data_IF_944889744832
#
_entry.id   IF_944889744832
#
_cell.length_a   1.000
_cell.length_b   1.000
_cell.length_c   1.000
_cell.angle_alpha   90.00
_cell.angle_beta   90.00
_cell.angle_gamma   90.00
#
_symmetry.space_group_name_H-M   'P 1'
#
loop_
_entity.id
_entity.type
_entity.pdbx_description
1 polymer ?
#
# COMPACT_ATOMS: atom_id res chain seq x y z
N UNK A 1 -4.58 -36.70 13.96
CA UNK A 1 -5.00 -35.81 15.23
C UNK A 1 -5.68 -34.69 14.94
N UNK A 2 -7.07 -34.20 15.60
CA UNK A 2 -7.88 -32.66 15.05
C UNK A 2 -6.61 -32.12 15.32
N UNK A 3 -6.85 -30.59 14.13
CA UNK A 3 -6.23 -29.23 14.90
C UNK A 3 -6.76 -28.23 14.96
N UNK A 4 -6.89 -27.14 15.92
CA UNK A 4 -7.54 -26.46 15.76
C UNK A 4 -7.34 -24.98 14.54
N UNK A 5 -8.60 -24.97 13.72
CA UNK A 5 -8.33 -23.30 12.92
C UNK A 5 -9.32 -22.24 13.90
N UNK A 6 -8.55 -21.37 13.68
CA UNK A 6 -9.24 -19.98 14.04
C UNK A 6 -9.44 -19.37 12.91
N UNK A 7 -11.33 -19.06 12.77
CA UNK A 7 -11.80 -18.29 11.83
C UNK A 7 -12.41 -16.83 12.61
N UNK A 8 -11.92 -15.66 12.03
CA UNK A 8 -11.75 -14.25 11.77
C UNK A 8 -12.87 -13.46 11.06
N UNK A 9 -13.55 -13.00 11.73
CA UNK A 9 -14.26 -12.07 10.88
C UNK A 9 -13.97 -10.62 10.76
N UNK A 10 -14.31 -10.17 9.55
CA UNK A 10 -14.23 -8.39 9.16
C UNK A 10 -14.02 -7.52 10.53
N UNK A 11 -15.73 -7.80 11.05
CA UNK A 11 -15.95 -6.83 12.44
C UNK A 11 -14.62 -7.04 13.59
N UNK A 12 -14.27 -8.61 13.82
CA UNK A 12 -13.33 -8.60 14.92
C UNK A 12 -12.10 -8.29 14.23
N UNK A 13 -12.03 -8.27 13.01
CA UNK A 13 -10.49 -7.71 12.79
C UNK A 13 -10.31 -6.37 12.86
N UNK A 14 -11.50 -5.68 12.65
CA UNK A 14 -11.65 -3.90 12.78
C UNK A 14 -11.12 -3.63 13.90
N UNK A 15 -12.18 -4.40 15.12
CA UNK A 15 -11.71 -3.81 16.52
C UNK A 15 -10.09 -4.48 16.76
N UNK A 16 -9.59 -5.52 16.65
CA UNK A 16 -8.10 -6.05 16.92
C UNK A 16 -7.17 -5.61 16.41
N UNK A 17 -7.53 -5.00 14.96
CA UNK A 17 -5.78 -4.76 14.21
C UNK A 17 -6.48 -3.26 13.12
N UNK A 18 -6.14 -2.16 14.03
CA UNK A 18 -6.55 -1.17 13.93
C UNK A 18 -5.43 -0.39 12.70
N UNK A 19 -5.70 0.98 12.16
CA UNK A 19 -4.12 1.22 11.35
C UNK A 19 -3.79 2.42 12.26
N UNK A 20 -2.69 1.68 13.13
CA UNK A 20 -1.75 2.48 13.86
C UNK A 20 -0.80 2.36 13.81
N UNK A 21 0.36 2.85 14.74
CA UNK A 21 1.91 2.47 14.61
C UNK A 21 2.74 1.42 14.63
N UNK A 22 1.79 0.28 15.28
CA UNK A 22 2.40 -1.00 15.28
C UNK A 22 1.86 -1.76 14.03
N UNK A 23 0.79 -1.86 13.19
CA UNK A 23 0.73 -2.09 11.81
C UNK A 23 1.78 -1.66 10.86
N UNK A 24 2.25 -0.32 11.37
CA UNK A 24 2.88 0.46 10.48
C UNK A 24 4.87 -0.62 10.25
N UNK A 25 5.13 -0.55 12.26
CA UNK A 25 6.25 -1.28 12.90
C UNK A 25 6.33 -2.32 12.32
N UNK A 26 5.10 -3.15 11.48
CA UNK A 26 4.87 -5.08 11.36
C UNK A 26 5.62 -4.63 10.05
N UNK A 27 4.73 -3.90 9.03
CA UNK A 27 5.28 -3.94 7.63
C UNK A 27 6.43 -3.60 7.23
N UNK A 28 6.91 -2.61 8.07
CA UNK A 28 8.29 -2.41 8.08
C UNK A 28 9.21 -3.58 8.46
N UNK A 29 9.15 -3.93 9.42
CA UNK A 29 9.84 -5.42 9.53
C UNK A 29 9.83 -6.32 8.42
N UNK A 30 8.61 -6.88 7.90
CA UNK A 30 8.75 -7.17 6.07
C UNK A 30 9.83 -6.69 5.35
N UNK A 31 9.49 -5.55 4.96
CA UNK A 31 10.60 -5.08 3.92
C UNK A 31 12.00 -5.04 4.79
N UNK A 32 12.32 -4.69 5.58
CA UNK A 32 13.38 -5.36 6.22
C UNK A 32 14.08 -6.72 5.91
N UNK A 33 12.72 -7.42 6.51
CA UNK A 33 13.29 -9.01 6.02
C UNK A 33 13.26 -9.87 4.86
N UNK A 34 12.75 -8.35 3.59
CA UNK A 34 12.62 -8.64 1.78
C UNK A 34 14.34 -8.17 1.89
N UNK A 35 14.90 -6.92 2.09
CA UNK A 35 15.97 -7.28 1.80
C UNK A 35 17.32 -7.96 2.32
N UNK A 36 16.86 -8.80 3.51
CA UNK A 36 17.69 -9.82 3.91
C UNK A 36 17.82 -10.86 2.49
N UNK A 37 16.98 -11.23 1.61
CA UNK A 37 16.80 -12.01 0.15
C UNK A 37 16.76 -13.28 1.09
N UNK A 38 16.15 -13.31 2.32
CA UNK A 38 15.77 -14.44 2.24
C UNK A 38 14.41 -15.15 2.72
N UNK A 39 13.56 -13.95 2.11
CA UNK A 39 12.26 -14.46 1.95
C UNK A 39 11.97 -15.32 0.39
N UNK A 40 10.94 -16.19 0.74
CA UNK A 40 10.43 -16.66 -0.57
C UNK A 40 9.02 -16.30 -0.80
N UNK A 41 9.01 -15.79 -2.05
CA UNK A 41 7.63 -14.81 -2.63
C UNK A 41 7.70 -15.38 -4.06
N UNK A 42 6.68 -16.73 -4.33
CA UNK A 42 6.41 -17.29 -5.84
C UNK A 42 5.88 -15.66 -6.44
N UNK A 43 6.03 -16.15 -7.77
CA UNK A 43 5.05 -14.79 -8.56
C UNK A 43 3.62 -14.93 -8.74
N UNK A 44 3.16 -13.57 -8.42
CA UNK A 44 2.28 -13.70 -8.13
C UNK A 44 0.96 -14.35 -8.96
N UNK A 45 -0.16 -15.00 -8.67
CA UNK A 45 -1.15 -15.79 -9.95
C UNK A 45 -1.98 -14.70 -9.85
N UNK A 46 -2.62 -14.97 -10.82
CA UNK A 46 -3.54 -13.76 -11.61
C UNK A 46 -4.26 -14.33 -12.57
N UNK A 47 -5.64 -14.53 -12.51
CA UNK A 47 -6.70 -14.77 -13.32
C UNK A 47 -7.73 -14.07 -13.77
N UNK A 48 -7.96 -13.91 -14.93
CA UNK A 48 -8.28 -13.14 -15.59
C UNK A 48 -9.98 -13.48 -15.88
N UNK A 49 -11.37 -12.99 -15.41
CA UNK A 49 -12.20 -14.20 -15.34
C UNK A 49 -13.19 -13.02 -16.53
N UNK A 50 -12.96 -12.49 -17.85
CA UNK A 50 -13.22 -11.76 -18.43
C UNK A 50 -14.82 -12.25 -18.96
N UNK A 51 -15.62 -13.20 -18.90
CA UNK A 51 -16.81 -12.97 -18.73
C UNK A 51 -18.08 -12.32 -17.87
N UNK A 52 -17.24 -12.62 -16.35
CA UNK A 52 -17.71 -11.92 -15.02
C UNK A 52 -16.98 -10.62 -14.89
N UNK A 53 -16.11 -10.42 -16.30
CA UNK A 53 -15.74 -8.51 -15.72
C UNK A 53 -15.00 -8.35 -14.66
N UNK A 54 -14.25 -9.53 -13.57
CA UNK A 54 -13.90 -9.62 -12.77
C UNK A 54 -12.22 -10.54 -12.84
N UNK A 55 -11.49 -10.30 -11.64
CA UNK A 55 -9.96 -11.21 -11.86
C UNK A 55 -9.80 -11.53 -10.38
N UNK A 56 -8.67 -12.45 -10.30
CA UNK A 56 -8.61 -12.83 -9.22
C UNK A 56 -7.22 -12.93 -9.18
N UNK A 57 -6.65 -12.36 -7.98
CA UNK A 57 -4.85 -12.71 -7.73
C UNK A 57 -4.25 -12.98 -6.33
N UNK A 58 -3.77 -13.87 -6.28
CA UNK A 58 -3.27 -15.52 -5.39
C UNK A 58 -1.83 -14.72 -4.95
N UNK A 59 -1.55 -14.02 -4.03
CA UNK A 59 -0.39 -14.00 -3.19
C UNK A 59 0.05 -14.73 -1.90
N UNK A 60 1.53 -15.16 -1.88
CA UNK A 60 1.76 -15.56 -0.78
C UNK A 60 3.56 -15.29 -0.60
N UNK A 61 3.80 -15.49 0.46
CA UNK A 61 5.16 -15.04 0.97
C UNK A 61 5.83 -15.90 2.43
N UNK A 62 6.59 -16.58 2.13
CA UNK A 62 7.43 -16.82 3.48
C UNK A 62 8.67 -15.90 4.49
N UNK A 63 8.47 -15.58 5.09
CA UNK A 63 9.39 -14.59 5.44
C UNK A 63 9.92 -15.47 7.00
N UNK A 64 11.43 -15.75 6.73
CA UNK A 64 12.34 -16.35 7.62
C UNK A 64 12.41 -15.82 9.08
N UNK A 65 12.18 -16.26 10.18
CA UNK A 65 11.82 -16.07 11.41
C UNK A 65 10.45 -15.80 11.80
N UNK A 66 9.68 -15.29 10.86
CA UNK A 66 7.97 -15.58 11.30
C UNK A 66 7.44 -16.98 11.34
N UNK A 67 6.84 -16.99 12.58
CA UNK A 67 6.19 -18.71 12.73
C UNK A 67 5.32 -19.51 11.87
N UNK A 68 4.88 -18.58 10.78
CA UNK A 68 3.86 -18.76 9.39
C UNK A 68 4.15 -17.94 8.38
N UNK A 69 3.34 -18.60 7.35
CA UNK A 69 3.12 -17.74 5.88
C UNK A 69 1.44 -17.28 5.77
N UNK A 70 1.41 -16.33 5.29
CA UNK A 70 -0.12 -16.41 4.47
C UNK A 70 -0.14 -16.68 2.93
N UNK A 71 -1.54 -17.20 2.75
CA UNK A 71 -1.82 -17.05 1.23
C UNK A 71 -3.25 -15.99 1.22
N UNK A 72 -2.78 -15.07 0.21
CA UNK A 72 -3.62 -14.18 0.51
C UNK A 72 -4.90 -14.12 -0.78
N UNK A 73 -5.83 -14.25 -1.18
CA UNK A 73 -6.76 -14.17 -2.51
C UNK A 73 -7.70 -13.07 -2.30
N UNK A 74 -7.59 -12.75 -3.43
CA UNK A 74 -7.88 -11.12 -3.69
C UNK A 74 -9.00 -11.15 -4.61
N UNK A 75 -10.21 -10.84 -5.02
CA UNK A 75 -11.29 -10.80 -6.40
C UNK A 75 -11.34 -9.67 -6.38
N UNK A 76 -11.96 -9.71 -7.36
CA UNK A 76 -12.07 -7.75 -7.91
C UNK A 76 -13.27 -8.34 -8.51
N UNK A 77 -14.48 -8.26 -9.08
CA UNK A 77 -16.07 -8.34 -9.48
C UNK A 77 -16.07 -6.97 -9.72
N UNK A 78 -15.67 -5.90 -10.77
CA UNK A 78 -16.12 -4.78 -11.05
C UNK A 78 -17.81 -4.44 -11.31
N UNK A 79 -18.48 -5.46 -11.23
CA UNK A 79 -19.89 -5.17 -11.82
C UNK A 79 -20.46 -5.25 -10.53
N UNK A 80 -20.34 -6.18 -9.62
CA UNK A 80 -20.96 -6.29 -8.43
C UNK A 80 -21.47 -5.09 -7.56
N UNK A 81 -21.18 -3.84 -7.72
CA UNK A 81 -21.78 -2.99 -7.33
C UNK A 81 -23.41 -2.71 -7.87
N UNK A 82 -23.73 -2.93 -9.48
CA UNK A 82 -25.13 -3.32 -9.91
C UNK A 82 -26.08 -4.55 -9.06
N UNK A 83 -25.58 -5.31 -8.66
CA UNK A 83 -25.84 -6.44 -7.38
C UNK A 83 -26.02 -6.06 -5.90
N UNK A 84 -25.52 -5.05 -5.25
CA UNK A 84 -25.75 -4.35 -3.87
C UNK A 84 -24.13 -5.18 -3.82
N UNK A 85 -23.32 -5.68 -4.71
CA UNK A 85 -22.09 -6.10 -3.19
C UNK A 85 -20.92 -5.15 -3.87
N UNK A 86 -20.17 -5.29 -3.06
CA UNK A 86 -18.62 -5.03 -3.22
C UNK A 86 -18.04 -5.03 -4.44
N UNK A 87 -17.22 -4.25 -5.04
CA UNK A 87 -16.23 -4.58 -6.00
C UNK A 87 -15.00 -5.41 -5.46
N UNK A 88 -15.03 -5.22 -4.67
CA UNK A 88 -13.01 -5.56 -4.27
C UNK A 88 -13.72 -6.56 -2.87
N UNK A 89 -13.33 -7.76 -3.07
CA UNK A 89 -13.14 -8.77 -2.16
C UNK A 89 -12.24 -9.46 -1.51
N UNK A 90 -12.03 -10.40 -0.09
CA UNK A 90 -10.69 -11.35 -0.30
C UNK A 90 -10.96 -12.04 1.22
N UNK A 91 -10.03 -13.01 1.52
CA UNK A 91 -9.46 -13.14 2.33
C UNK A 91 -7.92 -13.45 2.53
N UNK A 92 -7.58 -13.99 3.70
CA UNK A 92 -6.29 -14.15 4.22
C UNK A 92 -6.34 -15.48 5.15
N UNK A 93 -5.51 -16.72 4.38
CA UNK A 93 -5.45 -18.21 5.22
C UNK A 93 -3.63 -18.01 5.64
N UNK A 94 -3.71 -18.44 7.15
CA UNK A 94 -2.46 -18.15 7.75
C UNK A 94 -2.39 -19.04 8.27
N UNK A 95 -0.84 -20.14 7.63
CA UNK A 95 -0.37 -21.58 7.74
C UNK A 95 1.12 -21.27 8.46
N UNK A 96 0.67 -22.60 9.53
CA UNK A 96 2.27 -22.72 10.44
C UNK A 96 3.31 -22.86 9.44
N UNK A 97 4.61 -22.35 9.33
CA UNK A 97 5.74 -22.40 8.64
C UNK A 97 6.34 -24.12 9.15
N UNK A 98 6.10 -24.59 10.10
CA UNK A 98 6.74 -25.83 11.28
C UNK A 98 6.03 -26.97 10.71
N UNK A 99 4.66 -26.28 10.11
CA UNK A 99 3.67 -27.63 10.34
C UNK A 99 2.95 -27.75 8.85
N UNK A 100 2.73 -26.87 8.08
CA UNK A 100 1.83 -26.54 6.92
C UNK A 100 0.53 -26.33 7.17
N UNK A 101 -0.20 -26.35 8.42
CA UNK A 101 -1.07 -27.09 9.11
C UNK A 101 -1.70 -25.00 9.06
N UNK A 102 -3.21 -24.81 8.66
CA UNK A 102 -3.58 -23.62 8.90
C UNK A 102 -4.09 -23.34 10.00
N UNK A 103 -3.50 -22.49 10.32
CA UNK A 103 -3.73 -21.78 11.77
C UNK A 103 -4.44 -20.92 12.24
N UNK A 104 -5.07 -19.87 11.12
CA UNK A 104 -6.47 -18.61 10.99
C UNK A 104 -6.49 -19.03 9.34
N UNK A 105 -8.09 -18.62 9.32
CA UNK A 105 -8.80 -18.17 8.22
C UNK A 105 -9.45 -16.86 8.86
N UNK A 106 -8.98 -15.74 7.86
CA UNK A 106 -9.66 -14.40 8.00
C UNK A 106 -10.46 -14.32 6.75
N UNK A 107 -11.29 -13.98 6.96
CA UNK A 107 -12.37 -13.83 6.56
C UNK A 107 -12.80 -12.13 6.30
N UNK A 108 -11.70 -11.81 5.90
CA UNK A 108 -11.61 -9.91 6.27
C UNK A 108 -12.56 -9.39 4.52
N UNK A 109 -12.89 -9.41 3.93
CA UNK A 109 -13.38 -8.61 3.31
C UNK A 109 -12.15 -7.63 2.25
N UNK A 110 -10.67 -8.39 2.26
CA UNK A 110 -9.94 -7.52 1.89
C UNK A 110 -9.24 -6.13 3.06
N UNK A 111 -10.28 -6.43 4.33
CA UNK A 111 -9.88 -5.31 5.55
C UNK A 111 -8.31 -5.28 5.56
N UNK A 112 -7.45 -6.32 5.65
CA UNK A 112 -6.29 -6.37 6.44
C UNK A 112 -5.41 -6.50 5.00
N UNK A 113 -5.52 -6.08 3.85
CA UNK A 113 -5.06 -5.37 2.67
C UNK A 113 -5.05 -4.28 2.51
N UNK A 114 -6.27 -3.64 2.87
CA UNK A 114 -6.17 -2.55 2.77
C UNK A 114 -5.90 -1.68 3.90
N UNK A 115 -5.15 -2.05 5.31
CA UNK A 115 -4.36 -1.42 6.41
C UNK A 115 -2.73 -1.93 5.99
N UNK A 116 -2.42 -2.74 5.07
CA UNK A 116 -1.19 -3.36 5.35
C UNK A 116 -0.91 -2.03 4.13
N UNK A 117 -1.10 -1.96 3.24
CA UNK A 117 -1.10 -1.28 1.51
C UNK A 117 -1.53 0.22 3.01
N UNK A 118 -2.06 0.92 3.57
CA UNK A 118 -1.94 1.88 4.02
C UNK A 118 -0.56 2.05 5.19
N UNK A 119 -0.18 0.81 5.79
CA UNK A 119 1.05 1.21 6.47
C UNK A 119 2.39 0.76 5.44
N UNK A 120 2.61 0.22 4.38
CA UNK A 120 3.51 0.05 3.03
C UNK A 120 3.38 2.05 2.97
N UNK A 121 2.31 2.78 2.78
CA UNK A 121 3.19 4.01 2.29
C UNK A 121 3.37 4.70 3.64
N UNK A 122 3.05 4.59 4.78
CA UNK A 122 3.31 5.00 5.59
C UNK A 122 5.19 4.80 6.03
N UNK A 123 5.75 3.73 5.87
CA UNK A 123 7.13 3.37 5.77
C UNK A 123 7.07 4.06 4.37
N UNK A 124 7.13 4.31 3.52
CA UNK A 124 7.71 5.16 2.80
C UNK A 124 7.70 6.69 3.11
N UNK A 125 6.59 7.03 3.51
CA UNK A 125 6.93 8.51 3.82
C UNK A 125 8.18 8.43 5.39
N UNK A 126 8.26 7.50 6.44
CA UNK A 126 8.69 7.44 7.29
C UNK A 126 10.31 7.93 7.06
N UNK A 127 10.47 6.91 6.05
CA UNK A 127 12.08 7.30 5.65
C UNK A 127 12.25 8.21 4.02
N UNK A 128 11.60 8.57 3.72
CA UNK A 128 11.69 9.23 2.39
C UNK A 128 10.67 10.68 2.13
N UNK A 129 10.01 11.26 3.23
CA UNK A 129 9.42 12.68 3.10
C UNK A 129 10.06 13.13 3.76
N UNK A 130 9.92 14.52 3.85
CA UNK A 130 10.89 15.41 4.73
C UNK A 130 10.69 14.96 6.14
N UNK A 131 11.57 15.96 6.90
CA UNK A 131 11.42 15.73 8.20
C UNK A 131 10.38 16.19 8.51
N UNK A 132 9.99 17.66 8.34
CA UNK A 132 8.76 17.99 8.39
C UNK A 132 7.77 18.43 7.27
N UNK A 133 6.61 18.33 7.38
CA UNK A 133 5.51 18.07 6.79
C UNK A 133 4.72 19.10 6.88
N UNK A 134 4.22 20.06 6.58
CA UNK A 134 3.19 20.74 6.40
C UNK A 134 1.61 20.54 6.16
N UNK A 135 2.06 20.60 4.92
CA UNK A 135 1.01 20.01 3.85
C UNK A 135 0.88 18.40 3.21
N UNK A 136 0.04 17.76 3.41
CA UNK A 136 0.13 16.82 2.38
C UNK A 136 -1.42 16.60 1.37
N UNK A 137 -1.05 16.37 0.73
CA UNK A 137 -1.59 16.18 -0.52
C UNK A 137 -2.18 14.19 -1.06
N UNK A 138 -3.57 14.37 -1.53
CA UNK A 138 -3.95 12.87 -2.02
C UNK A 138 -4.19 13.03 -3.60
N UNK A 139 -4.13 12.59 -4.38
CA UNK A 139 -4.47 12.61 -5.90
C UNK A 139 -5.72 10.89 -5.46
N UNK A 140 -6.44 10.66 -5.54
CA UNK A 140 -7.55 9.81 -5.52
C UNK A 140 -8.63 9.85 -4.22
N UNK A 141 -9.47 9.69 -4.16
CA UNK A 141 -10.77 9.58 -3.31
C UNK A 141 -11.61 8.62 -2.80
N UNK A 142 -10.54 7.10 -3.06
CA UNK A 142 -11.12 5.81 -2.71
C UNK A 142 -10.54 5.64 -1.26
N UNK A 143 -11.14 4.35 -0.63
CA UNK A 143 -10.58 3.61 0.37
C UNK A 143 -9.16 4.28 0.64
N UNK A 144 -8.33 4.07 -0.19
CA UNK A 144 -6.54 4.32 -0.15
C UNK A 144 -6.35 5.61 0.03
N UNK A 145 -6.96 6.63 -0.47
CA UNK A 145 -7.03 8.05 -0.28
C UNK A 145 -7.13 7.86 1.20
N UNK A 146 -8.02 7.73 2.06
CA UNK A 146 -8.34 7.78 2.90
C UNK A 146 -7.22 7.21 3.76
N UNK A 147 -7.01 6.07 4.31
CA UNK A 147 -6.12 5.28 5.17
C UNK A 147 -4.68 5.94 4.66
N UNK A 148 -4.12 5.91 2.99
CA UNK A 148 -3.19 6.72 3.44
C UNK A 148 -2.66 8.09 3.86
N UNK A 149 -3.18 8.74 4.04
CA UNK A 149 -3.18 10.48 4.59
C UNK A 149 -3.47 9.95 6.27
N UNK A 150 -4.51 8.67 6.85
CA UNK A 150 -4.09 8.65 8.02
C UNK A 150 -2.57 7.45 8.33
N UNK A 151 -2.15 6.82 7.62
CA UNK A 151 -1.09 6.34 7.94
C UNK A 151 0.02 7.51 7.92
N UNK A 152 0.05 8.09 6.61
CA UNK A 152 1.46 9.05 6.63
C UNK A 152 1.57 10.08 7.80
N UNK A 153 0.02 10.43 8.13
CA UNK A 153 -0.06 11.47 9.50
C UNK A 153 0.70 10.92 11.03
N UNK A 154 0.41 9.40 10.75
CA UNK A 154 0.71 9.14 12.00
C UNK A 154 2.89 8.92 12.06
N UNK A 155 2.86 8.96 11.02
CA UNK A 155 5.24 8.96 10.99
C UNK A 155 5.24 10.48 10.34
N UNK A 156 4.48 11.45 9.71
CA UNK A 156 4.97 12.82 9.36
C UNK A 156 3.25 14.03 9.59
N UNK A 157 3.70 13.77 11.04
CA UNK A 157 1.94 14.86 11.11
C UNK A 157 2.23 15.90 10.30
N UNK A 158 1.27 16.34 10.26
CA UNK A 158 1.05 17.65 8.93
C UNK A 158 -0.57 18.62 9.49
N UNK A 159 -0.38 19.77 9.25
CA UNK A 159 -1.64 20.96 9.71
C UNK A 159 -2.56 20.64 8.59
N UNK A 160 -2.30 20.48 7.39
CA UNK A 160 -3.49 20.68 5.91
C UNK A 160 -3.27 19.54 5.41
N UNK A 161 -4.34 19.07 4.85
CA UNK A 161 -4.61 18.03 3.86
C UNK A 161 -5.25 18.49 2.66
N UNK A 162 -4.52 18.35 1.31
CA UNK A 162 -5.32 18.54 -0.02
C UNK A 162 -5.34 17.30 -0.18
N UNK A 163 -6.74 17.25 -1.03
CA UNK A 163 -7.41 16.20 -2.28
C UNK A 163 -7.88 16.79 -3.32
N UNK A 164 -7.53 15.77 -4.12
CA UNK A 164 -7.85 15.89 -5.62
C UNK A 164 -8.19 14.85 -6.24
N UNK A 165 -9.57 14.88 -6.71
CA UNK A 165 -10.13 13.68 -7.30
C UNK A 165 -10.82 14.44 -9.05
N UNK A 166 -11.65 13.09 -9.94
CA UNK A 166 -11.96 13.71 -10.92
C UNK A 166 -13.38 14.30 -10.72
N UNK A 167 -13.84 13.57 -9.60
CA UNK A 167 -15.14 13.55 -8.56
C UNK A 167 -15.21 14.64 -7.64
N UNK A 168 -15.39 16.28 -8.25
CA UNK A 168 -15.61 17.48 -7.32
C UNK A 168 -16.01 16.96 -5.72
N UNK A 169 -17.25 15.99 -5.70
CA UNK A 169 -18.04 15.96 -4.72
C UNK A 169 -17.61 14.77 -3.82
N UNK A 170 -16.63 14.13 -4.79
CA UNK A 170 -15.94 12.24 -3.85
C UNK A 170 -14.92 13.53 -2.95
N UNK A 171 -14.53 14.78 -3.91
CA UNK A 171 -13.03 14.91 -3.22
C UNK A 171 -13.63 15.70 -1.65
N UNK A 172 -14.62 16.55 -1.79
CA UNK A 172 -15.22 17.19 -1.26
C UNK A 172 -15.61 16.30 -0.31
N UNK A 173 -16.27 15.37 -0.06
CA UNK A 173 -16.64 14.10 0.94
C UNK A 173 -15.28 13.56 1.36
N UNK A 174 -14.27 13.58 0.81
CA UNK A 174 -12.71 12.45 1.21
C UNK A 174 -11.96 13.95 2.21
N UNK A 175 -12.05 14.79 1.81
CA UNK A 175 -11.52 15.99 2.64
C UNK A 175 -12.24 15.98 4.04
N UNK A 176 -13.65 16.34 4.09
CA UNK A 176 -14.52 16.27 5.10
C UNK A 176 -14.09 15.00 6.10
N UNK A 177 -14.01 14.13 5.38
CA UNK A 177 -13.88 12.89 6.63
C UNK A 177 -12.05 12.98 6.85
N UNK A 178 -11.18 13.10 6.16
CA UNK A 178 -10.20 13.30 6.44
C UNK A 178 -9.35 14.27 7.56
N UNK A 179 -10.26 15.76 7.09
CA UNK A 179 -10.04 17.00 8.32
C UNK A 179 -11.14 16.34 9.70
N UNK A 180 -12.08 15.39 9.80
CA UNK A 180 -12.68 14.98 10.65
C UNK A 180 -11.94 13.82 11.73
N UNK A 181 -11.13 13.04 10.34
CA UNK A 181 -10.65 11.97 11.11
C UNK A 181 -8.80 12.27 11.61
N UNK A 182 -8.48 13.44 10.98
CA UNK A 182 -7.35 13.76 11.41
C UNK A 182 -7.29 14.82 12.64
N UNK A 183 -8.00 15.57 12.89
CA UNK A 183 -7.94 17.00 13.37
C UNK A 183 -7.53 18.44 12.71
N UNK A 184 -7.64 18.24 11.23
CA UNK A 184 -6.75 19.14 10.62
C UNK A 184 -7.41 19.58 10.13
N UNK A 185 -6.39 21.02 8.86
CA UNK A 185 -7.65 21.65 8.01
C UNK A 185 -7.41 20.52 6.51
N UNK A 186 -8.62 20.62 5.61
CA UNK A 186 -8.52 19.28 4.57
C UNK A 186 -9.44 20.17 3.51
N UNK A 187 -9.08 20.68 2.37
CA UNK A 187 -9.65 21.12 1.15
C UNK A 187 -9.84 20.40 0.03
N UNK A 188 -10.74 20.61 -0.52
CA UNK A 188 -10.74 19.82 -1.88
C UNK A 188 -9.84 20.99 -2.95
N UNK A 189 -9.59 20.36 -3.86
CA UNK A 189 -8.73 20.80 -4.70
C UNK A 189 -9.07 20.51 -6.49
N UNK A 190 -9.40 21.40 -7.17
CA UNK A 190 -9.59 21.87 -8.31
C UNK A 190 -8.65 21.67 -9.47
N UNK A 191 -7.14 21.86 -9.11
CA UNK A 191 -6.64 21.47 -10.29
C UNK A 191 -5.14 20.53 -9.32
N UNK A 192 -4.73 19.46 -9.86
CA UNK A 192 -3.84 18.65 -9.14
C UNK A 192 -2.50 19.24 -9.21
N UNK A 193 -2.29 19.97 -10.05
CA UNK A 193 -0.78 20.89 -10.02
C UNK A 193 -0.57 22.15 -8.56
N UNK A 194 -1.42 22.92 -8.18
CA UNK A 194 -2.13 23.43 -7.08
C UNK A 194 -1.71 22.58 -5.98
N UNK A 195 -2.20 21.78 -5.70
CA UNK A 195 -2.19 20.75 -4.86
C UNK A 195 -0.85 20.36 -4.43
N UNK A 196 0.12 19.69 -5.60
CA UNK A 196 1.09 19.48 -5.66
C UNK A 196 2.45 20.44 -5.46
N UNK A 197 1.82 21.84 -6.08
CA UNK A 197 2.64 22.66 -5.57
C UNK A 197 2.71 23.31 -4.09
N UNK A 198 1.34 23.00 -3.21
CA UNK A 198 1.50 23.04 -2.01
C UNK A 198 1.58 22.00 -1.27
N UNK A 199 2.61 20.72 -1.98
CA UNK A 199 2.47 19.55 -0.49
C UNK A 199 3.66 19.10 -0.96
N UNK A 200 4.47 18.79 0.21
CA UNK A 200 5.81 18.61 0.82
C UNK A 200 6.02 16.58 0.72
N UNK A 201 4.15 16.31 0.87
CA UNK A 201 3.94 14.72 0.62
C UNK A 201 2.88 14.64 -0.16
N UNK A 202 3.12 13.75 -0.78
CA UNK A 202 1.97 13.17 -2.39
C UNK A 202 1.92 12.12 -1.94
N UNK A 203 0.64 11.69 -2.50
CA UNK A 203 -0.09 10.29 -2.48
C UNK A 203 -0.99 10.18 -3.47
N UNK A 204 -0.68 9.08 -4.15
CA UNK A 204 -1.36 8.76 -5.40
C UNK A 204 -2.01 7.52 -5.66
N UNK A 205 -3.59 7.56 -5.66
CA UNK A 205 -4.05 6.11 -5.31
C UNK A 205 -5.69 5.90 -6.32
N UNK A 206 -5.64 6.03 -7.23
CA UNK A 206 -6.10 5.95 -8.48
C UNK A 206 -6.12 4.44 -9.15
N UNK A 207 -6.99 4.44 -10.26
CA UNK A 207 -7.16 3.27 -10.85
C UNK A 207 -6.86 4.09 -12.33
N UNK A 208 -5.76 4.25 -12.57
CA UNK A 208 -5.63 5.37 -13.77
C UNK A 208 -4.79 4.62 -14.84
N UNK A 209 -5.02 4.60 -15.97
CA UNK A 209 -4.36 4.26 -17.22
C UNK A 209 -3.73 4.82 -17.64
N UNK A 210 -3.38 6.17 -17.25
CA UNK A 210 -2.69 7.27 -18.05
C UNK A 210 -2.26 8.04 -16.88
N UNK A 211 -1.16 9.02 -17.11
CA UNK A 211 -0.83 9.78 -16.10
C UNK A 211 -1.42 10.83 -14.87
N UNK A 212 -2.12 11.04 -13.83
CA UNK A 212 -2.56 12.04 -13.00
C UNK A 212 -1.79 12.58 -12.36
N UNK A 213 -0.08 12.66 -12.16
CA UNK A 213 1.22 12.67 -11.71
C UNK A 213 1.76 13.37 -12.88
N UNK A 214 2.49 14.67 -13.31
CA UNK A 214 3.50 15.10 -14.00
C UNK A 214 4.89 15.55 -13.61
N UNK A 215 5.68 15.97 -14.72
CA UNK A 215 7.39 16.27 -13.95
C UNK A 215 7.29 17.53 -13.59
N UNK A 216 6.31 18.61 -14.43
CA UNK A 216 6.37 19.74 -14.45
C UNK A 216 5.57 20.65 -12.87
N UNK A 217 5.08 19.60 -12.38
CA UNK A 217 5.08 19.36 -10.58
C UNK A 217 6.11 19.28 -9.72
N UNK A 218 6.87 18.83 -10.05
CA UNK A 218 8.36 18.15 -9.38
C UNK A 218 8.51 19.96 -8.65
N UNK A 219 8.89 19.76 -7.29
CA UNK A 219 9.45 21.36 -7.02
C UNK A 219 10.59 20.39 -5.57
N UNK A 220 11.40 21.17 -5.36
CA UNK A 220 12.77 20.82 -4.16
C UNK A 220 11.96 20.61 -2.99
N UNK A 221 11.94 19.53 -2.24
CA UNK A 221 11.61 18.19 -0.68
C UNK A 221 10.32 17.69 -1.15
N UNK A 222 9.66 17.65 -2.08
CA UNK A 222 8.69 17.03 -2.69
C UNK A 222 8.90 15.38 -2.68
N UNK A 223 7.78 14.60 -1.67
CA UNK A 223 7.98 13.19 -1.38
C UNK A 223 6.81 12.73 -2.62
N UNK A 224 7.02 11.28 -3.11
CA UNK A 224 5.44 11.34 -3.65
C UNK A 224 5.64 9.53 -3.49
N UNK A 225 4.50 9.46 -2.93
CA UNK A 225 4.58 7.41 -2.33
C UNK A 225 3.40 7.29 -3.93
N UNK A 226 3.40 6.41 -4.38
CA UNK A 226 2.67 5.82 -6.01
C UNK A 226 1.88 4.70 -5.42
N UNK A 227 0.76 4.55 -5.59
CA UNK A 227 0.14 3.68 -4.84
C UNK A 227 -0.79 2.50 -6.38
N UNK A 228 -0.87 3.21 -7.01
CA UNK A 228 -1.98 3.04 -7.74
C UNK A 228 -1.67 2.39 -9.21
N UNK A 229 -0.07 1.67 -9.75
CA UNK A 229 0.14 1.32 -10.49
C UNK A 229 0.55 -0.34 -10.16
N UNK A 230 -0.52 -1.10 -9.63
CA UNK A 230 0.02 -2.76 -9.08
C UNK A 230 -0.60 -3.89 -9.94
N UNK A 231 -0.99 -3.33 -11.62
CA UNK A 231 -1.40 -4.34 -12.32
C UNK A 231 -1.04 -3.91 -13.64
N UNK A 232 -1.15 -4.70 -14.75
CA UNK A 232 -1.00 -4.41 -16.29
C UNK A 232 -1.85 -3.17 -16.66
N UNK A 233 -1.37 -2.20 -17.40
CA UNK A 233 -1.85 -1.20 -18.22
C UNK A 233 -2.44 -0.16 -16.94
N UNK A 234 -2.46 -0.17 -16.04
CA UNK A 234 -2.34 0.89 -14.60
C UNK A 234 -1.01 1.82 -14.71
N UNK A 235 -1.33 3.62 -14.84
CA UNK A 235 -0.08 4.34 -14.07
C UNK A 235 -0.34 5.54 -14.25
N UNK A 236 -0.38 5.68 -12.73
CA UNK A 236 -0.15 7.06 -12.48
C UNK A 236 0.57 8.06 -12.62
N UNK A 237 2.05 7.81 -12.56
CA UNK A 237 2.97 8.66 -12.90
C UNK A 237 3.41 8.96 -14.35
N UNK A 238 4.26 10.50 -14.90
CA UNK A 238 4.45 10.66 -16.02
C UNK A 238 5.46 9.84 -16.10
N UNK A 239 6.11 9.20 -16.92
CA UNK A 239 7.63 8.45 -16.96
C UNK A 239 8.83 9.34 -16.61
N UNK A 240 8.50 10.46 -17.31
CA UNK A 240 9.53 11.31 -16.68
C UNK A 240 10.09 12.00 -15.07
N UNK A 241 8.87 11.92 -14.66
CA UNK A 241 8.68 12.07 -13.04
C UNK A 241 10.14 11.12 -12.24
N UNK A 242 9.87 9.84 -13.05
CA UNK A 242 11.13 8.91 -12.65
C UNK A 242 12.54 9.02 -12.61
N UNK A 243 12.65 9.66 -14.08
CA UNK A 243 13.91 9.84 -14.16
C UNK A 243 14.61 11.42 -13.94
N UNK A 244 13.76 12.40 -13.48
CA UNK A 244 13.98 13.73 -12.91
C UNK A 244 14.26 13.30 -11.23
N UNK A 245 13.38 12.43 -10.65
CA UNK A 245 13.95 12.35 -9.22
C UNK A 245 15.32 11.93 -8.76
N UNK A 246 15.62 13.10 -7.93
CA UNK A 246 16.73 12.22 -7.20
C UNK A 246 17.28 10.63 -6.59
N UNK A 247 15.94 10.56 -5.80
CA UNK A 247 15.63 9.39 -5.38
C UNK A 247 14.10 8.38 -5.90
N UNK A 248 14.32 7.56 -6.50
CA UNK A 248 13.65 6.64 -6.72
C UNK A 248 13.19 5.53 -6.08
N UNK A 249 12.56 4.76 -5.60
CA UNK A 249 13.11 3.27 -4.48
C UNK A 249 11.33 2.97 -4.79
N UNK A 250 11.87 1.55 -5.55
CA UNK A 250 10.41 0.54 -5.35
C UNK A 250 10.19 -0.51 -4.25
N UNK A 251 9.10 -0.91 -4.01
CA UNK A 251 8.84 -2.07 -2.92
C UNK A 251 9.85 -3.43 -3.36
N UNK A 252 9.11 -3.42 -4.90
CA UNK A 252 9.84 -4.56 -5.38
C UNK A 252 10.56 -4.17 -6.97
N UNK A 253 11.99 -3.57 -7.24
CA UNK A 253 12.42 -3.55 -8.28
C UNK A 253 11.85 -4.23 -9.27
N UNK A 254 11.98 -5.72 -9.27
CA UNK A 254 11.30 -6.62 -10.51
C UNK A 254 10.03 -6.62 -10.67
N UNK A 255 9.20 -6.24 -9.20
CA UNK A 255 7.90 -5.92 -9.73
C UNK A 255 7.01 -4.97 -10.74
N UNK A 256 8.22 -3.68 -9.93
CA UNK A 256 7.93 -2.03 -10.40
C UNK A 256 8.25 -2.71 -11.90
N UNK A 257 9.30 -2.78 -12.34
CA UNK A 257 10.05 -3.16 -14.00
C UNK A 257 8.46 -3.68 -14.43
N UNK A 258 8.06 -4.61 -13.90
CA UNK A 258 6.64 -5.02 -14.80
C UNK A 258 5.27 -4.86 -14.72
N UNK A 259 5.19 -4.41 -13.84
CA UNK A 259 3.50 -3.81 -13.06
C UNK A 259 3.10 -2.14 -12.77
N UNK A 260 4.58 -1.92 -12.35
CA UNK A 260 4.70 -0.66 -11.65
C UNK A 260 4.85 0.61 -12.22
N UNK A 261 4.87 1.94 -11.77
CA UNK A 261 5.04 3.27 -12.94
C UNK A 261 6.52 3.03 -13.83
N UNK A 262 8.03 2.46 -12.58
CA UNK A 262 8.59 2.28 -13.62
C UNK A 262 8.77 1.12 -14.90
N UNK A 263 8.09 0.52 -15.25
CA UNK A 263 7.46 -0.02 -15.94
C UNK A 263 7.25 1.26 -17.50
N UNK A 264 6.91 2.31 -17.53
CA UNK A 264 6.68 3.34 -17.98
C UNK A 264 7.42 3.98 -18.74
N UNK A 265 8.30 4.50 -17.24
CA UNK A 265 9.95 5.03 -17.81
C UNK A 265 10.72 3.92 -18.67
N UNK A 266 11.21 2.57 -18.41
CA UNK A 266 11.58 1.53 -18.99
C UNK A 266 11.00 1.46 -20.46
N UNK A 267 10.37 1.34 -20.13
CA UNK A 267 9.44 1.50 -22.16
C UNK A 267 9.23 2.56 -22.93
N UNK A 268 9.71 3.62 -22.20
CA UNK A 268 9.97 5.33 -22.83
C UNK A 268 11.48 5.74 -23.28
N UNK A 269 12.35 4.69 -22.78
CA UNK A 269 13.69 4.65 -22.27
C UNK A 269 14.21 5.87 -21.56
N UNK A 270 13.36 6.30 -20.94
CA UNK A 270 14.24 7.54 -20.27
C UNK A 270 14.48 6.93 -18.70
N UNK A 271 14.94 5.91 -18.32
CA UNK A 271 15.23 4.92 -16.96
C UNK A 271 16.65 4.79 -17.50
N UNK A 272 17.73 4.91 -17.08
CA UNK A 272 19.07 4.58 -17.26
C UNK A 272 19.58 4.39 -16.18
N UNK A 273 18.91 3.98 -15.31
CA UNK A 273 20.10 3.97 -13.45
C UNK A 273 20.21 2.32 -13.21
N UNK A 274 19.81 1.31 -14.04
CA UNK A 274 19.40 0.34 -13.64
C UNK A 274 18.35 -0.58 -12.54
N UNK A 275 18.86 -1.44 -11.69
CA UNK A 275 17.89 -1.86 -10.90
C UNK A 275 17.53 -0.98 -9.62
N UNK A 276 16.30 0.23 -9.45
CA UNK A 276 16.49 1.26 -8.75
C UNK A 276 16.57 0.63 -6.83
N UNK A 277 17.31 0.78 -6.21
CA UNK A 277 17.09 0.21 -4.88
C UNK A 277 15.40 -0.14 -4.14
N UNK A 278 15.28 -0.81 -3.36
CA UNK A 278 13.84 -1.22 -2.92
C UNK A 278 13.84 -0.70 -1.33
N UNK A 279 12.80 -0.28 -1.19
CA UNK A 279 12.23 0.15 0.33
C UNK A 279 13.18 -0.38 1.86
N UNK A 280 13.36 -2.12 1.80
CA UNK A 280 13.32 -2.82 2.64
C UNK A 280 15.15 -2.60 2.56
N UNK A 281 16.10 -2.10 1.68
CA UNK A 281 17.54 -1.95 1.55
C UNK A 281 17.57 -0.02 2.57
N UNK A 282 16.44 0.58 2.04
CA UNK A 282 16.48 1.59 3.18
C UNK A 282 16.43 1.60 4.52
N UNK A 283 14.70 0.99 4.48
CA UNK A 283 14.69 0.65 6.00
C UNK A 283 15.85 -0.15 7.18
N UNK A 284 16.69 -1.14 6.15
CA UNK A 284 17.95 -1.70 6.92
C UNK A 284 19.23 -0.37 6.83
N UNK A 285 19.19 0.60 5.78
CA UNK A 285 20.28 1.19 6.21
C UNK A 285 21.03 0.79 5.22
N UNK A 286 20.95 0.09 4.03
CA UNK A 286 21.94 -0.79 3.03
C UNK A 286 22.46 0.42 1.79
N UNK A 287 20.94 0.82 2.38
CA UNK A 287 20.83 2.03 1.28
C UNK A 287 20.60 3.06 1.73
N UNK A 288 20.67 4.66 1.65
CA UNK A 288 20.35 5.85 2.40
C UNK A 288 19.17 6.47 1.78
N UNK A 289 18.14 6.40 2.50
CA UNK A 289 16.40 7.26 2.32
C UNK A 289 17.29 8.44 1.88
N UNK A 290 15.93 9.25 2.32
CA UNK A 290 16.71 11.05 2.51
C UNK A 290 17.87 11.46 2.56
N UNK A 291 18.82 12.02 1.73
CA UNK A 291 19.80 12.54 2.50
C UNK A 291 20.16 13.98 2.54
N UNK A 292 18.86 14.89 1.43
CA UNK A 292 18.85 16.03 1.72
C UNK A 292 17.18 16.75 1.71
N UNK A 293 17.18 17.81 2.17
CA UNK A 293 15.65 18.29 2.75
C UNK A 293 15.23 18.75 1.09
N UNK A 294 16.04 18.92 0.26
CA UNK A 294 15.84 19.68 -1.27
C UNK A 294 15.11 18.46 -2.06
N UNK A 295 15.70 17.80 -1.68
CA UNK A 295 15.25 15.89 -2.87
C UNK A 295 14.12 15.64 -3.15
N UNK A 296 13.80 15.66 -4.15
CA UNK A 296 12.81 14.84 -4.79
C UNK A 296 12.95 13.49 -4.53
N UNK A 297 11.91 12.73 -4.05
CA UNK A 297 12.04 11.36 -3.58
C UNK A 297 10.26 10.61 -4.35
N UNK A 298 10.67 9.49 -4.74
CA UNK A 298 9.19 8.82 -5.14
C UNK A 298 9.82 7.24 -4.44
N UNK A 299 8.19 6.90 -4.29
CA UNK A 299 8.60 5.44 -3.65
C UNK A 299 7.28 5.11 -4.25
N UNK A 300 7.47 4.17 -5.23
CA UNK A 300 6.61 3.10 -5.98
C UNK A 300 6.10 1.75 -4.99
N UNK A 301 5.01 1.63 -4.87
CA UNK A 301 4.38 0.40 -3.84
C UNK A 301 3.62 -0.26 -4.64
N UNK A 302 3.79 -1.58 -5.10
CA UNK A 302 3.10 -2.44 -5.68
C UNK A 302 2.16 -3.48 -5.46
N UNK A 303 2.92 -3.75 -3.66
CA UNK A 303 2.11 -4.58 -3.06
C UNK A 303 2.78 -6.07 -3.13
N UNK A 304 3.37 -6.41 -2.05
CA UNK A 304 4.64 -7.84 -1.82
C UNK A 304 3.51 -8.90 -1.25
N UNK A 305 3.71 -9.92 -1.42
CA UNK A 305 3.12 -10.88 -0.33
C UNK A 305 4.03 -11.02 0.65
N UNK A 306 5.06 -10.56 1.21
CA UNK A 306 5.49 -10.01 2.69
C UNK A 306 4.71 -9.49 3.14
N UNK A 307 4.09 -8.25 2.76
CA UNK A 307 3.58 -7.56 3.49
C UNK A 307 2.07 -8.33 3.84
N UNK A 308 1.15 -9.33 3.02
CA UNK A 308 -0.02 -9.61 3.09
C UNK A 308 0.38 -10.97 4.46
N UNK A 309 1.60 -11.39 4.69
CA UNK A 309 1.94 -11.88 5.30
C UNK A 309 2.08 -11.85 6.91
N UNK A 310 3.09 -10.99 6.91
CA UNK A 310 3.67 -9.74 7.98
C UNK A 310 2.15 -9.32 9.33
N UNK A 311 1.02 -8.91 8.53
CA UNK A 311 -0.19 -8.45 8.54
C UNK A 311 -1.18 -9.51 9.03
N UNK A 312 -1.06 -10.75 8.17
CA UNK A 312 -1.68 -11.65 9.00
C UNK A 312 -1.25 -12.13 10.39
N UNK A 313 0.12 -12.65 10.52
CA UNK A 313 0.53 -12.72 11.67
C UNK A 313 0.76 -12.22 12.62
N UNK A 314 0.46 -10.63 12.29
CA UNK A 314 0.33 -9.53 13.67
C UNK A 314 -1.08 -9.54 13.44
N UNK A 315 -2.60 -9.92 12.83
CA UNK A 315 -3.94 -10.59 12.82
C UNK A 315 -3.85 -11.34 14.03
N UNK A 316 -3.28 -12.64 13.47
CA UNK A 316 -3.41 -13.81 14.79
C UNK A 316 -3.16 -13.48 16.21
N UNK A 317 -1.75 -12.81 16.38
CA UNK A 317 -1.66 -12.12 17.43
C UNK A 317 -2.26 -11.71 18.37
N UNK A 318 -2.80 -10.14 17.60
CA UNK A 318 -3.58 -9.41 17.92
C UNK A 318 -4.93 -9.85 18.49
N UNK A 319 -5.86 -10.78 17.74
CA UNK A 319 -7.39 -11.46 17.56
C UNK A 319 -7.31 -12.26 18.77
N UNK A 320 -5.64 -12.99 19.21
CA UNK A 320 -5.86 -14.07 20.05
C UNK A 320 -5.82 -13.57 21.32
N UNK A 321 -4.74 -12.21 21.62
CA UNK A 321 -4.83 -10.85 22.64
C UNK A 321 -6.27 -10.39 23.15
N UNK A 322 -7.41 -10.16 22.04
CA UNK A 322 -8.73 -9.80 22.59
C UNK A 322 -9.36 -11.19 22.59
N UNK A 323 -9.36 -11.74 22.52
CA UNK A 323 -9.93 -13.43 22.99
C UNK A 323 -11.09 -13.61 21.70
N UNK A 324 -10.83 -13.31 20.78
CA UNK A 324 -11.79 -13.08 19.88
C UNK A 324 -11.60 -14.03 18.57
N UNK A 325 -12.49 -14.19 17.67
CA UNK A 325 -12.42 -15.33 16.80
C UNK A 325 -13.17 -16.48 17.30
N UNK A 326 -13.51 -17.47 16.24
CA UNK A 326 -14.40 -18.95 16.63
C UNK A 326 -13.39 -20.10 16.12
N UNK A 327 -13.22 -20.58 17.08
CA UNK A 327 -12.20 -22.06 17.04
C UNK A 327 -13.01 -22.69 16.20
N UNK A 328 -12.65 -23.72 15.35
CA UNK A 328 -13.05 -24.97 15.18
C UNK A 328 -12.03 -26.40 14.70
N UNK A 329 -12.75 -27.32 15.21
CA UNK A 329 -11.80 -28.44 15.22
C UNK A 329 -12.07 -28.98 13.85
N UNK A 330 -10.54 -29.81 13.08
CA UNK A 330 -10.38 -30.39 11.89
C UNK A 330 -11.04 -31.79 12.11
#
# INVERSE_FOLDING_TARGET
MAHEVLIVTEAELRNAVPLDLSAVDVVECAFAALAEGSVVMPPVMSMDLAEAHGEVDVKAAYIPGFDGFAIKVSPGFFDNPRLGLPSLNGLMILFSAKTGLVEALFLDNGYLTDIRTAAAGAVAARHLAPSEVATAGVIGTGVQARLQMRAAHLVRPFERVLVWGRDRDKAETCAVELGRALGVEALAMDDPADLVAESQLVVTTTPAKAPVFKAAWLHPGLHVTAMGSDQSGKNEIEARVLAEADLYVADSAAQCARLGELRAAERAGLWTRGLPPELGQVVTGLTPGRTDEGQVTICDLTGTGAQDTAIATHALRAVQAAGAGTRIET
#
